data_IF_862122564326
#
_entry.id   IF_862122564326
#
_cell.length_a   1.000
_cell.length_b   1.000
_cell.length_c   1.000
_cell.angle_alpha   90.00
_cell.angle_beta   90.00
_cell.angle_gamma   90.00
#
_symmetry.space_group_name_H-M   'P 1'
#
loop_
_entity.id
_entity.type
_entity.pdbx_description
1 polymer ?
#
# COMPACT_ATOMS: atom_id res chain seq x y z
N UNK A 1 0.62 12.13 -13.91
CA UNK A 1 -0.73 12.24 -12.35
C UNK A 1 -0.16 10.86 -12.24
N UNK A 2 -0.45 10.35 -10.65
CA UNK A 2 -0.21 8.86 -10.41
C UNK A 2 -1.12 8.33 -10.61
N UNK A 3 -1.47 7.68 -11.49
CA UNK A 3 -3.18 6.68 -11.46
C UNK A 3 -3.60 5.78 -10.66
N UNK A 4 -3.31 5.58 -9.99
CA UNK A 4 -3.74 4.79 -8.64
C UNK A 4 -4.13 6.05 -7.52
N UNK A 5 -3.43 7.10 -7.40
CA UNK A 5 -4.10 8.20 -6.49
C UNK A 5 -5.42 8.27 -7.36
N UNK A 6 -5.66 9.20 -8.02
CA UNK A 6 -6.64 9.37 -8.93
C UNK A 6 -7.60 8.53 -8.95
N UNK A 7 -7.58 7.07 -9.01
CA UNK A 7 -8.42 6.12 -8.88
C UNK A 7 -8.90 5.95 -7.25
N UNK A 8 -8.00 6.03 -6.46
CA UNK A 8 -8.29 5.91 -5.16
C UNK A 8 -9.14 7.07 -4.82
N UNK A 9 -9.45 8.62 -4.60
CA UNK A 9 -9.67 9.83 -4.67
C UNK A 9 -10.81 9.41 -5.01
N UNK A 10 -11.30 8.53 -6.47
CA UNK A 10 -12.81 8.56 -6.87
C UNK A 10 -13.52 7.68 -6.35
N UNK A 11 -12.63 6.40 -6.01
CA UNK A 11 -13.62 5.95 -5.19
C UNK A 11 -13.85 6.17 -4.02
N UNK A 12 -12.91 6.82 -2.88
CA UNK A 12 -13.41 7.57 -1.61
C UNK A 12 -14.50 8.31 -1.57
N UNK A 13 -14.05 9.14 -2.77
CA UNK A 13 -15.56 10.64 -3.12
C UNK A 13 -17.03 9.60 -2.79
N UNK A 14 -16.96 8.69 -3.64
CA UNK A 14 -17.98 7.67 -3.71
C UNK A 14 -18.36 7.06 -2.54
N UNK A 15 -17.65 6.88 -1.40
CA UNK A 15 -18.02 6.60 -0.30
C UNK A 15 -18.00 7.57 0.76
N UNK A 16 -18.37 8.81 0.72
CA UNK A 16 -18.13 9.34 1.90
C UNK A 16 -18.95 9.05 3.49
N UNK A 17 -19.44 7.93 3.71
CA UNK A 17 -19.78 7.23 4.81
C UNK A 17 -18.40 6.48 5.40
N UNK A 18 -17.84 6.06 5.04
CA UNK A 18 -16.44 6.02 5.43
C UNK A 18 -15.44 6.72 6.10
N UNK A 19 -15.33 6.25 7.34
CA UNK A 19 -14.41 6.78 8.31
C UNK A 19 -13.08 7.50 7.15
N UNK A 20 -12.56 6.73 6.77
CA UNK A 20 -11.16 7.11 5.92
C UNK A 20 -11.79 8.07 5.14
N UNK A 21 -12.46 7.83 4.17
CA UNK A 21 -13.15 9.30 3.16
C UNK A 21 -13.13 10.17 3.95
N UNK A 22 -13.77 10.47 5.28
CA UNK A 22 -13.81 11.56 5.66
C UNK A 22 -12.58 12.17 6.30
N UNK A 23 -11.71 11.54 7.05
CA UNK A 23 -10.53 11.47 7.43
C UNK A 23 -9.48 11.97 6.44
N UNK A 24 -9.27 11.56 5.22
CA UNK A 24 -8.08 11.66 3.88
C UNK A 24 -8.80 12.64 2.97
N UNK A 25 -10.23 12.72 2.66
CA UNK A 25 -10.48 13.85 1.56
C UNK A 25 -10.44 15.05 2.15
N UNK A 26 -10.07 15.95 1.16
CA UNK A 26 -10.39 17.69 0.99
C UNK A 26 -11.51 17.44 0.37
N UNK A 27 -12.56 18.77 0.81
CA UNK A 27 -13.55 18.80 0.26
C UNK A 27 -14.29 17.47 -0.21
N UNK A 28 -14.61 16.26 0.15
CA UNK A 28 -14.84 14.77 -0.26
C UNK A 28 -13.98 14.38 -1.52
N UNK A 29 -13.23 14.93 -2.36
CA UNK A 29 -12.61 14.61 -3.39
C UNK A 29 -11.24 14.31 -3.38
N UNK A 30 -10.62 15.32 -3.08
CA UNK A 30 -9.06 15.01 -3.27
C UNK A 30 -8.11 14.47 -1.94
N UNK A 31 -7.51 13.52 -2.55
CA UNK A 31 -6.96 13.20 -0.87
C UNK A 31 -5.76 13.86 -0.34
N UNK A 32 -5.36 14.62 0.78
CA UNK A 32 -5.21 14.94 1.36
C UNK A 32 -3.25 14.65 0.94
N UNK A 33 -2.52 15.66 1.06
CA UNK A 33 -1.10 15.59 1.08
C UNK A 33 -0.36 14.65 1.40
N UNK A 34 -0.43 14.36 2.72
CA UNK A 34 0.48 13.30 3.65
C UNK A 34 -0.03 11.76 3.57
N UNK A 35 -1.34 11.32 3.37
CA UNK A 35 -1.83 10.47 2.85
C UNK A 35 -1.22 9.89 1.46
N UNK A 36 -0.58 8.70 1.67
CA UNK A 36 0.11 7.61 0.47
C UNK A 36 -1.07 6.82 0.25
N UNK A 37 -0.92 6.42 -1.21
CA UNK A 37 -1.55 5.11 -1.97
C UNK A 37 -0.40 3.83 -1.92
N UNK A 38 -0.80 3.08 -1.93
CA UNK A 38 -0.19 2.06 -1.75
C UNK A 38 -0.64 0.44 -2.42
N UNK A 39 0.36 0.01 -3.43
CA UNK A 39 -0.23 -1.36 -4.11
C UNK A 39 -0.07 -2.51 -2.61
N UNK A 40 -0.93 -3.14 -2.46
CA UNK A 40 -0.58 -3.89 -1.34
C UNK A 40 0.26 -5.39 -2.44
N UNK A 41 -0.47 -5.85 -3.66
CA UNK A 41 0.36 -6.96 -3.89
C UNK A 41 1.98 -6.30 -4.70
N UNK A 42 2.48 -5.15 -4.70
CA UNK A 42 3.87 -4.32 -4.99
C UNK A 42 3.80 -4.31 -6.28
N UNK A 43 2.64 -4.91 -7.08
CA UNK A 43 2.57 -4.36 -8.13
C UNK A 43 1.95 -3.04 -8.69
N UNK A 44 3.32 -2.51 -9.18
CA UNK A 44 2.79 -0.76 -9.40
C UNK A 44 2.08 -0.68 -10.52
N UNK A 45 1.66 -1.16 -11.34
CA UNK A 45 1.00 -1.41 -12.76
C UNK A 45 -0.45 -1.86 -12.37
N UNK A 46 -0.98 -2.55 -10.77
CA UNK A 46 -2.12 -2.88 -10.80
C UNK A 46 -3.12 -1.93 -10.15
N UNK A 47 -3.42 -1.46 -10.61
CA UNK A 47 -4.85 -0.30 -9.96
C UNK A 47 -5.85 -0.65 -9.81
N UNK A 48 -6.40 -1.47 -9.55
CA UNK A 48 -7.55 -2.03 -9.16
C UNK A 48 -7.81 -1.89 -7.86
N UNK A 49 -8.92 -1.04 -7.28
CA UNK A 49 -9.42 -1.07 -5.83
C UNK A 49 -8.81 -1.70 -4.75
N UNK A 50 -8.99 -3.11 -4.98
CA UNK A 50 -8.98 -4.37 -4.02
C UNK A 50 -7.04 -4.43 -3.82
N UNK A 51 -6.63 -3.57 -4.69
CA UNK A 51 -4.97 -4.06 -4.55
C UNK A 51 -4.66 -2.36 -4.27
N UNK A 52 -5.19 -1.24 -3.88
CA UNK A 52 -5.10 -0.11 -3.19
C UNK A 52 -5.27 -0.03 -2.24
N UNK A 53 -4.05 0.67 -1.20
CA UNK A 53 -4.57 0.72 0.25
C UNK A 53 -4.16 2.33 0.31
N UNK A 54 -5.27 2.82 1.24
CA UNK A 54 -4.94 4.57 1.72
C UNK A 54 -3.80 4.59 3.25
N UNK A 55 -2.91 5.37 3.34
CA UNK A 55 -2.54 5.21 4.69
C UNK A 55 -2.49 7.21 4.81
N UNK A 56 -3.37 7.31 5.92
CA UNK A 56 -3.63 8.42 6.41
C UNK A 56 -2.00 9.62 6.83
N UNK A 57 -0.87 9.04 7.12
CA UNK A 57 0.58 9.52 7.19
C UNK A 57 1.09 8.53 6.30
N UNK A 58 2.29 9.55 5.69
CA UNK A 58 4.06 8.21 5.20
C UNK A 58 3.99 8.04 6.64
N UNK A 59 4.30 8.36 7.88
CA UNK A 59 4.96 7.72 8.96
C UNK A 59 4.02 5.93 9.27
N UNK A 60 3.10 5.79 8.93
CA UNK A 60 1.67 4.61 8.49
C UNK A 60 2.47 3.93 7.30
N UNK A 61 2.75 4.22 6.25
CA UNK A 61 3.00 3.84 5.03
C UNK A 61 4.34 3.25 5.17
N UNK A 62 5.24 3.59 6.13
CA UNK A 62 6.77 2.77 6.08
C UNK A 62 6.37 2.30 7.62
N UNK A 63 5.64 2.33 8.26
CA UNK A 63 5.20 1.33 9.54
C UNK A 63 4.77 0.17 8.49
N UNK A 64 3.66 0.00 7.56
CA UNK A 64 3.74 -1.61 6.44
C UNK A 64 4.88 -1.98 5.68
N UNK A 65 5.39 -0.83 5.31
CA UNK A 65 6.93 -1.49 4.66
C UNK A 65 7.89 -2.06 5.80
N UNK A 66 7.79 -1.35 7.05
CA UNK A 66 8.64 -2.17 8.01
C UNK A 66 8.21 -3.89 8.38
N UNK A 67 7.01 -3.68 8.39
CA UNK A 67 6.58 -5.21 8.87
C UNK A 67 6.52 -5.89 7.79
N UNK A 68 6.49 -5.38 6.42
CA UNK A 68 6.79 -6.28 5.17
C UNK A 68 8.55 -7.01 5.19
N UNK A 69 9.31 -6.15 5.72
CA UNK A 69 10.97 -6.49 5.94
C UNK A 69 10.79 -7.54 7.35
N UNK A 70 9.53 -7.14 8.07
CA UNK A 70 10.32 -8.25 9.32
C UNK A 70 9.27 -10.06 9.17
N UNK A 71 8.05 -9.48 7.83
CA UNK A 71 7.86 -10.71 7.57
C UNK A 71 8.91 -11.42 6.66
N UNK A 72 9.61 -10.78 5.64
CA UNK A 72 10.44 -11.49 4.57
C UNK A 72 12.16 -12.22 5.96
N UNK A 73 12.32 -11.38 6.81
CA UNK A 73 13.24 -11.95 7.51
C UNK A 73 12.81 -13.40 8.42
N UNK A 74 11.03 -13.19 8.56
CA UNK A 74 11.22 -14.68 9.20
C UNK A 74 11.01 -15.85 8.35
N UNK A 75 10.48 -15.47 6.96
CA UNK A 75 10.50 -16.26 5.71
C UNK A 75 11.82 -16.88 5.22
N UNK A 76 13.29 -15.53 5.25
CA UNK A 76 14.34 -16.74 5.39
C UNK A 76 14.99 -17.30 7.00
N UNK A 77 14.15 -16.77 7.67
CA UNK A 77 15.35 -17.54 9.35
C UNK A 77 14.52 -18.92 8.86
N UNK A 78 13.08 -18.81 8.39
CA UNK A 78 12.02 -20.48 8.37
C UNK A 78 12.71 -21.46 7.03
N UNK A 79 13.86 -20.95 6.43
CA UNK A 79 13.95 -21.13 5.17
C UNK A 79 12.83 -21.40 4.60
N UNK A 80 11.76 -20.50 4.12
CA UNK A 80 10.87 -20.64 3.21
C UNK A 80 11.59 -19.76 1.52
N UNK A 81 12.25 -19.25 1.99
CA UNK A 81 12.55 -18.37 1.44
C UNK A 81 14.27 -18.10 1.25
N UNK A 82 15.06 -18.08 0.42
CA UNK A 82 16.50 -17.64 0.19
C UNK A 82 17.02 -16.64 -0.65
N UNK A 83 17.87 -16.13 0.12
CA UNK A 83 18.62 -14.90 -0.74
C UNK A 83 19.55 -15.55 -2.05
N UNK A 84 19.37 -16.09 -3.11
CA UNK A 84 20.56 -16.33 -3.84
C UNK A 84 20.71 -15.77 -5.25
N UNK A 85 22.22 -15.17 -5.86
CA UNK A 85 22.41 -14.46 -6.70
C UNK A 85 22.02 -13.01 -6.96
N UNK A 86 21.78 -12.10 -5.82
CA UNK A 86 20.94 -11.17 -5.73
C UNK A 86 19.80 -11.17 -5.52
N UNK A 87 19.07 -11.99 -5.88
CA UNK A 87 17.57 -12.20 -5.51
C UNK A 87 17.34 -13.37 -4.53
N UNK A 88 15.93 -12.67 -4.05
CA UNK A 88 14.98 -13.91 -3.17
C UNK A 88 14.25 -14.54 -3.60
N UNK A 89 14.05 -15.98 -3.56
CA UNK A 89 13.39 -17.25 -4.09
C UNK A 89 12.58 -17.99 -3.23
N UNK A 90 11.82 -19.19 -3.54
CA UNK A 90 11.38 -19.77 -2.45
C UNK A 90 12.46 -21.04 -2.34
N UNK A 91 12.37 -21.90 -1.11
CA UNK A 91 13.57 -22.99 -0.78
C UNK A 91 12.60 -23.92 -1.49
N UNK A 92 13.23 -24.94 -1.77
CA UNK A 92 12.55 -26.36 -2.16
C UNK A 92 13.09 -27.18 -1.77
#
# INVERSE_FOLDING_TARGET
>A
MIEHRYIMEKYLSKHPEWGISRRCLIDGKYLKSECEVHHINLDYQDNRIENLWVFETNEAHQEARRSLYALVETLLNRRIIKFEGGFYRLEN
#
